data_IF_933671460258
#
_entry.id   IF_933671460258
#
_cell.length_a   1.000
_cell.length_b   1.000
_cell.length_c   1.000
_cell.angle_alpha   90.00
_cell.angle_beta   90.00
_cell.angle_gamma   90.00
#
_symmetry.space_group_name_H-M   'P 1'
#
loop_
_entity.id
_entity.type
_entity.pdbx_description
1 polymer ?
#
# COMPACT_ATOMS: atom_id res chain seq x y z
N UNK A 1 14.80 2.39 12.33
CA UNK A 1 14.84 3.83 13.43
C UNK A 1 13.16 4.33 13.08
N UNK A 2 12.75 5.16 13.59
CA UNK A 2 11.55 5.53 13.79
C UNK A 2 11.01 6.25 12.24
N UNK A 3 9.76 6.45 12.16
CA UNK A 3 9.26 7.44 11.07
C UNK A 3 9.76 8.99 11.26
N UNK A 4 10.30 9.56 10.08
CA UNK A 4 10.52 10.98 10.17
C UNK A 4 8.99 11.44 10.62
N UNK A 5 9.55 12.76 12.06
CA UNK A 5 8.05 13.15 12.26
C UNK A 5 8.16 14.70 11.29
N UNK A 6 7.27 14.39 10.22
CA UNK A 6 7.16 15.20 9.50
C UNK A 6 6.15 16.52 10.08
N UNK A 7 6.33 17.75 10.20
CA UNK A 7 6.01 18.89 10.99
C UNK A 7 4.50 18.98 10.50
N UNK A 8 3.11 18.94 11.39
CA UNK A 8 2.10 19.14 11.28
C UNK A 8 1.04 17.64 10.76
N UNK A 9 1.89 16.94 11.43
CA UNK A 9 1.12 15.17 10.73
C UNK A 9 1.02 15.00 12.54
N UNK A 10 0.22 14.02 12.47
CA UNK A 10 0.07 13.27 13.49
C UNK A 10 0.43 11.75 13.57
N UNK A 11 0.25 10.50 14.26
CA UNK A 11 0.15 9.20 14.19
C UNK A 11 -0.66 8.93 12.98
N UNK A 12 -0.29 7.83 12.38
CA UNK A 12 -1.14 6.88 11.51
C UNK A 12 -0.37 7.60 9.93
N UNK A 13 -0.23 9.17 9.85
CA UNK A 13 0.50 9.52 8.63
C UNK A 13 1.90 9.13 8.17
N UNK A 14 2.17 9.12 6.86
CA UNK A 14 3.41 8.77 6.47
C UNK A 14 3.97 9.04 4.99
N UNK A 15 5.10 9.65 4.86
CA UNK A 15 5.10 9.70 3.56
C UNK A 15 5.65 8.86 2.57
N UNK A 16 4.79 8.76 1.37
CA UNK A 16 4.37 7.40 0.91
C UNK A 16 6.10 6.94 0.22
N UNK A 17 7.06 7.71 0.01
CA UNK A 17 8.39 7.20 0.02
C UNK A 17 9.07 6.68 1.12
N UNK A 18 8.64 7.00 2.18
CA UNK A 18 9.10 6.80 3.74
C UNK A 18 8.63 5.33 3.85
N UNK A 19 7.47 5.33 3.15
CA UNK A 19 6.31 3.53 3.56
C UNK A 19 7.31 2.72 2.43
N UNK A 20 7.94 2.76 1.16
CA UNK A 20 8.26 2.18 0.75
C UNK A 20 9.67 2.22 1.06
N UNK A 21 10.74 2.97 1.43
CA UNK A 21 12.10 2.38 1.51
C UNK A 21 12.44 1.42 2.80
N UNK A 22 10.96 1.35 3.70
CA UNK A 22 10.98 0.43 4.64
C UNK A 22 10.59 -0.86 4.55
N UNK A 23 9.47 -1.20 3.19
CA UNK A 23 9.52 -2.28 2.45
C UNK A 23 10.45 -3.31 2.64
N UNK A 24 10.22 -4.64 3.31
CA UNK A 24 10.94 -5.72 2.83
C UNK A 24 11.11 -5.89 1.19
N UNK A 25 12.58 -6.26 1.17
CA UNK A 25 12.95 -6.22 -0.15
C UNK A 25 12.05 -7.65 -1.02
N UNK A 26 11.60 -8.43 -0.78
CA UNK A 26 10.57 -9.34 -0.73
C UNK A 26 9.63 -8.66 -1.49
N UNK A 27 8.97 -8.31 -0.65
CA UNK A 27 7.42 -7.63 -0.81
C UNK A 27 7.28 -6.25 -1.70
N UNK A 28 8.93 -5.60 -2.01
CA UNK A 28 8.93 -4.45 -3.36
C UNK A 28 8.91 -5.51 -4.06
N UNK A 29 9.82 -6.54 -4.47
CA UNK A 29 10.02 -7.33 -5.54
C UNK A 29 8.70 -8.58 -5.96
N UNK A 30 7.53 -8.26 -5.39
CA UNK A 30 6.65 -8.69 -5.43
C UNK A 30 5.27 -8.27 -6.34
N UNK A 31 5.28 -6.60 -5.40
CA UNK A 31 4.45 -5.58 -6.22
C UNK A 31 5.29 -5.00 -7.44
N UNK A 32 6.85 -4.58 -7.52
CA UNK A 32 6.96 -4.69 -8.22
C UNK A 32 7.68 -5.21 -9.82
N UNK A 33 7.42 -5.17 -10.85
CA UNK A 33 8.10 -5.79 -11.75
C UNK A 33 9.15 -4.72 -12.54
N UNK A 34 10.54 -5.62 -12.49
CA UNK A 34 11.66 -5.30 -12.99
C UNK A 34 12.17 -5.72 -14.18
N UNK A 35 12.87 -5.13 -14.42
CA UNK A 35 13.29 -5.76 -16.25
C UNK A 35 14.93 -5.65 -16.08
N UNK A 36 15.31 -6.25 -15.06
CA UNK A 36 16.33 -6.23 -14.73
C UNK A 36 17.14 -7.28 -13.43
N UNK A 37 17.64 -8.10 -13.64
CA UNK A 37 17.80 -9.08 -12.67
C UNK A 37 19.61 -8.81 -12.43
N UNK A 38 20.26 -8.99 -10.79
CA UNK A 38 21.26 -9.17 -11.42
C UNK A 38 22.09 -9.95 -10.15
N UNK A 39 23.29 -10.48 -9.80
CA UNK A 39 23.70 -11.82 -9.04
C UNK A 39 23.31 -10.82 -7.67
N UNK A 40 23.97 -9.54 -7.25
CA UNK A 40 23.40 -9.18 -6.22
C UNK A 40 22.15 -9.29 -5.57
N UNK A 41 21.32 -9.08 -6.60
CA UNK A 41 19.70 -9.21 -6.09
C UNK A 41 19.46 -10.86 -5.61
N UNK A 42 19.68 -11.23 -6.72
CA UNK A 42 19.74 -13.05 -6.34
C UNK A 42 20.24 -13.25 -4.64
N UNK A 43 21.66 -13.04 -4.55
CA UNK A 43 22.09 -13.48 -3.34
C UNK A 43 21.25 -13.07 -1.81
N UNK A 44 19.77 -11.50 -2.33
CA UNK A 44 19.74 -11.62 -1.12
C UNK A 44 17.74 -12.50 -1.62
N UNK A 45 17.16 -12.47 -2.36
CA UNK A 45 16.17 -12.98 -3.14
C UNK A 45 16.09 -14.45 -2.98
N UNK A 46 17.30 -15.01 -3.13
CA UNK A 46 17.09 -16.19 -2.55
C UNK A 46 17.48 -16.97 -1.09
N UNK A 47 17.39 -16.21 -0.71
CA UNK A 47 18.25 -16.42 0.91
C UNK A 47 16.94 -16.41 2.24
N UNK A 48 16.52 -17.46 2.67
CA UNK A 48 15.17 -17.50 3.37
C UNK A 48 14.55 -15.88 4.48
N UNK A 49 15.99 -15.84 4.67
CA UNK A 49 16.12 -14.64 5.98
C UNK A 49 16.24 -13.17 5.08
N UNK A 50 17.80 -13.19 4.07
CA UNK A 50 18.03 -11.71 3.87
C UNK A 50 16.62 -10.88 2.74
N UNK A 51 16.04 -11.41 1.89
CA UNK A 51 15.36 -11.59 1.42
C UNK A 51 13.99 -10.54 2.31
N UNK A 52 13.62 -10.18 3.34
CA UNK A 52 13.44 -9.68 4.25
C UNK A 52 13.57 -8.28 4.88
N UNK A 53 14.69 -8.10 4.86
CA UNK A 53 15.64 -6.81 4.73
C UNK A 53 15.10 -5.77 4.14
N UNK A 54 14.88 -4.64 5.16
CA UNK A 54 14.14 -4.07 4.43
C UNK A 54 15.26 -3.15 3.35
N UNK A 55 14.47 -2.19 2.21
CA UNK A 55 14.99 -1.25 1.40
C UNK A 55 16.21 -0.54 1.98
N UNK A 56 16.56 0.30 2.98
CA UNK A 56 17.04 1.29 2.75
C UNK A 56 18.24 0.73 3.69
N UNK A 57 18.21 -0.68 4.43
CA UNK A 57 19.33 -1.28 5.19
C UNK A 57 20.43 -1.95 3.82
N UNK A 58 19.75 -1.93 2.64
CA UNK A 58 20.20 -2.80 1.29
C UNK A 58 21.47 -1.86 1.29
N UNK A 59 23.05 -2.48 0.43
CA UNK A 59 23.78 -1.56 -0.01
C UNK A 59 23.70 -0.76 -0.81
N UNK A 60 24.28 0.36 -1.25
CA UNK A 60 23.92 1.41 -2.11
C UNK A 60 23.84 1.08 -3.43
N UNK A 61 24.87 -0.26 -4.23
CA UNK A 61 24.86 -0.43 -5.47
C UNK A 61 23.61 -1.26 -5.54
N UNK A 62 22.90 -1.92 -4.54
CA UNK A 62 21.45 -2.78 -4.79
C UNK A 62 20.36 -1.43 -4.86
N UNK A 63 20.37 -1.00 -4.10
CA UNK A 63 19.29 0.35 -3.96
C UNK A 63 19.35 1.36 -4.95
N UNK A 64 20.52 1.44 -5.47
CA UNK A 64 20.28 2.70 -6.77
C UNK A 64 20.28 1.89 -8.12
N UNK A 65 20.34 0.93 -8.17
CA UNK A 65 19.42 0.12 -9.35
C UNK A 65 18.06 -0.35 -8.80
N UNK A 66 17.40 -0.86 -7.95
CA UNK A 66 15.85 -1.04 -7.34
C UNK A 66 15.26 0.08 -7.61
N UNK A 67 15.61 2.00 -7.14
CA UNK A 67 15.42 2.46 -6.93
C UNK A 67 15.29 3.75 -8.50
N UNK A 68 16.25 2.32 -9.09
CA UNK A 68 16.77 3.48 -10.43
C UNK A 68 15.44 3.76 -11.53
N UNK A 69 15.81 4.89 -11.35
CA UNK A 69 14.69 5.49 -12.63
C UNK A 69 13.06 6.42 -12.37
N UNK A 70 12.68 5.37 -11.15
CA UNK A 70 11.84 6.21 -9.76
C UNK A 70 10.37 4.94 -10.43
N UNK A 71 10.53 3.58 -11.32
CA UNK A 71 9.98 2.95 -12.31
C UNK A 71 8.64 2.51 -11.28
N UNK A 72 9.26 2.75 -9.66
CA UNK A 72 7.76 1.77 -8.68
C UNK A 72 7.31 2.86 -8.25
N UNK A 73 7.32 3.88 -8.52
CA UNK A 73 6.38 5.43 -7.80
C UNK A 73 5.00 5.24 -8.51
N UNK A 74 4.84 4.82 -9.57
CA UNK A 74 3.26 4.54 -10.53
C UNK A 74 2.71 3.97 -9.78
N UNK A 75 3.07 2.29 -9.73
CA UNK A 75 2.79 1.37 -9.37
C UNK A 75 2.03 1.65 -7.79
N UNK A 76 3.28 1.77 -6.87
CA UNK A 76 3.39 2.69 -5.66
C UNK A 76 1.88 3.37 -5.50
N UNK A 77 1.99 4.60 -6.14
CA UNK A 77 0.30 5.69 -5.89
C UNK A 77 -0.56 4.13 -6.66
N UNK A 78 -0.79 3.89 -7.74
CA UNK A 78 -1.75 3.07 -8.26
C UNK A 78 -2.20 2.10 -7.36
N UNK A 79 -1.55 1.38 -6.48
CA UNK A 79 -2.03 0.79 -5.45
C UNK A 79 -2.67 1.17 -4.04
N UNK A 80 -1.79 2.59 -4.16
CA UNK A 80 -2.09 3.23 -2.52
C UNK A 80 -3.67 3.66 -3.23
N UNK A 81 -4.16 4.19 -4.48
CA UNK A 81 -5.05 4.38 -4.73
C UNK A 81 -6.48 3.74 -4.47
N UNK A 82 -5.99 2.68 -4.99
CA UNK A 82 -7.12 1.22 -4.82
C UNK A 82 -6.85 0.83 -3.30
N UNK A 83 -6.07 1.06 -2.28
CA UNK A 83 -6.54 1.13 -1.09
C UNK A 83 -6.86 2.08 -0.08
N UNK A 84 -6.99 3.62 -0.91
CA UNK A 84 -7.89 4.16 -0.72
C UNK A 84 -9.67 3.79 -1.20
N UNK A 85 -9.99 3.55 -2.56
CA UNK A 85 -11.35 3.16 -2.75
C UNK A 85 -11.51 2.25 -2.13
N UNK A 86 -10.94 0.90 -1.32
CA UNK A 86 -10.92 0.30 -0.23
C UNK A 86 -11.22 1.03 1.24
N UNK A 87 -11.39 2.21 1.17
CA UNK A 87 -11.40 2.54 2.50
C UNK A 87 -10.00 2.89 3.46
N UNK A 88 -9.12 1.61 3.18
CA UNK A 88 -7.93 1.54 4.04
C UNK A 88 -6.64 2.49 4.28
N UNK A 89 -7.11 3.37 3.22
CA UNK A 89 -5.72 4.75 3.67
C UNK A 89 -6.24 5.60 2.74
N UNK A 90 -5.59 6.76 3.37
CA UNK A 90 -6.17 7.94 2.95
C UNK A 90 -5.27 8.81 1.81
N UNK A 91 -5.32 9.41 1.16
CA UNK A 91 -4.46 10.41 0.41
C UNK A 91 -4.26 12.29 1.03
N UNK A 92 -3.57 12.19 1.01
CA UNK A 92 -3.16 13.31 1.71
C UNK A 92 -2.45 14.26 0.92
N UNK A 93 -2.57 15.29 1.32
CA UNK A 93 -1.70 16.83 0.79
C UNK A 93 -0.48 16.40 -0.12
N UNK A 94 -0.45 16.89 -1.25
CA UNK A 94 1.09 16.63 -1.96
C UNK A 94 1.94 17.86 -1.79
N UNK A 95 3.40 17.42 -0.72
CA UNK A 95 4.04 18.64 -0.56
C UNK A 95 4.84 19.05 -1.61
N UNK A 96 5.18 18.66 -2.90
CA UNK A 96 6.10 19.08 -4.25
C UNK A 96 5.15 18.00 -4.95
N UNK A 97 5.57 18.99 -6.03
CA UNK A 97 4.93 18.71 -7.17
C UNK A 97 5.16 17.14 -8.32
N UNK A 98 6.08 16.68 -7.22
CA UNK A 98 6.51 15.44 -7.19
C UNK A 98 5.68 14.14 -6.71
N UNK A 99 5.03 13.15 -7.22
CA UNK A 99 3.38 12.68 -6.82
C UNK A 99 4.28 11.61 -6.09
N UNK A 100 5.26 11.05 -5.64
CA UNK A 100 5.28 10.28 -4.45
C UNK A 100 6.03 10.71 -3.21
N UNK A 101 5.76 12.55 -3.38
CA UNK A 101 6.13 12.99 -2.29
C UNK A 101 4.58 13.48 -1.55
N UNK A 102 3.32 12.44 -1.73
CA UNK A 102 2.31 12.34 -0.99
C UNK A 102 2.50 11.84 0.17
N UNK A 103 1.71 12.43 1.51
CA UNK A 103 1.21 11.75 2.34
C UNK A 103 -0.21 10.76 2.15
N UNK A 104 0.10 9.68 3.39
CA UNK A 104 -0.89 8.55 3.12
C UNK A 104 -1.31 8.77 4.75
N UNK A 105 -2.58 8.24 4.95
CA UNK A 105 -3.23 8.05 6.46
C UNK A 105 -3.96 7.08 6.32
N UNK A 106 -2.99 5.89 7.50
CA UNK A 106 -3.70 4.49 7.98
C UNK A 106 -5.17 4.86 8.34
N UNK A 107 -5.77 4.05 7.57
CA UNK A 107 -7.22 4.02 8.44
C UNK A 107 -7.17 3.43 9.49
N UNK A 108 -7.79 3.44 10.69
CA UNK A 108 -7.44 2.40 12.05
C UNK A 108 -9.27 2.07 11.96
N UNK A 109 -9.93 2.76 11.17
CA UNK A 109 -11.78 2.52 10.89
C UNK A 109 -11.59 2.70 9.86
N UNK A 110 -13.32 1.06 8.86
CA UNK A 110 -13.33 1.83 7.59
C UNK A 110 -15.05 0.81 7.48
N UNK A 111 -15.32 1.36 6.19
CA UNK A 111 -16.71 1.12 6.59
C UNK A 111 -16.90 0.21 4.76
N UNK A 112 -18.00 -0.73 4.95
CA UNK A 112 -18.03 -1.16 3.33
C UNK A 112 -19.83 -1.35 3.20
N UNK A 113 -19.93 -0.57 1.65
CA UNK A 113 -21.61 -1.56 1.66
C UNK A 113 -21.69 -2.63 1.21
N UNK A 114 -22.50 -2.89 2.03
CA UNK A 114 -22.91 -4.03 1.14
C UNK A 114 -23.96 -4.27 -0.01
N UNK A 115 -23.59 -4.33 -0.94
CA UNK A 115 -24.45 -4.05 -2.63
C UNK A 115 -24.58 -5.42 -3.11
N UNK A 116 -24.52 -6.69 -2.62
CA UNK A 116 -24.80 -7.71 -2.86
C UNK A 116 -26.27 -7.97 -3.55
N UNK A 117 -27.20 -7.36 -3.29
CA UNK A 117 -28.55 -7.28 -3.23
C UNK A 117 -29.17 -6.12 -4.47
N UNK A 118 -28.20 -5.34 -4.94
CA UNK A 118 -28.63 -4.77 -5.90
C UNK A 118 -28.92 -5.72 -7.09
N UNK A 119 -29.68 -4.89 -7.87
CA UNK A 119 -29.98 -5.92 -9.13
C UNK A 119 -29.17 -6.10 -9.76
N UNK A 120 -28.69 -7.27 -10.93
CA UNK A 120 -27.67 -6.62 -11.58
C UNK A 120 -27.51 -6.20 -12.86
N UNK A 121 -27.01 -5.25 -12.93
CA UNK A 121 -26.13 -4.23 -13.62
C UNK A 121 -24.86 -4.01 -13.78
N UNK A 122 -24.43 -3.57 -15.21
CA UNK A 122 -23.09 -3.67 -15.69
C UNK A 122 -22.19 -2.69 -14.72
N UNK A 123 -22.54 -1.24 -14.66
CA UNK A 123 -22.06 -0.59 -14.23
C UNK A 123 -22.36 0.40 -12.63
N UNK A 124 -23.40 0.20 -12.58
CA UNK A 124 -24.61 0.60 -11.28
C UNK A 124 -25.16 0.00 -10.45
N UNK A 125 -24.88 0.21 -9.54
CA UNK A 125 -25.55 -0.61 -8.10
C UNK A 125 -26.89 0.12 -8.03
N UNK A 126 -28.00 -0.38 -7.96
CA UNK A 126 -29.37 0.52 -7.51
C UNK A 126 -29.35 1.52 -6.24
N UNK A 127 -29.84 2.83 -6.86
CA UNK A 127 -29.58 4.00 -6.03
C UNK A 127 -30.68 3.39 -4.90
N UNK A 128 -30.22 2.59 -3.97
CA UNK A 128 -31.43 2.14 -2.23
C UNK A 128 -30.30 2.63 -1.00
N UNK A 129 -30.76 2.21 0.02
CA UNK A 129 -30.16 2.28 1.22
C UNK A 129 -29.53 0.51 0.88
N UNK A 130 -28.31 0.59 1.22
CA UNK A 130 -27.19 -0.67 1.67
C UNK A 130 -26.92 -0.52 2.94
N UNK A 131 -26.97 -1.86 3.78
CA UNK A 131 -26.39 -1.85 5.11
C UNK A 131 -24.80 -1.59 4.68
N UNK A 132 -24.37 -1.08 6.13
CA UNK A 132 -23.17 -0.70 6.09
C UNK A 132 -22.24 -1.29 7.10
N UNK A 133 -21.30 -2.36 6.56
CA UNK A 133 -20.59 -3.11 7.62
C UNK A 133 -19.62 -2.21 8.07
N UNK A 134 -19.41 -2.05 9.39
CA UNK A 134 -18.06 -1.27 9.63
C UNK A 134 -17.11 -1.81 10.48
N UNK A 135 -16.13 -1.17 10.18
CA UNK A 135 -14.66 -2.24 10.92
C UNK A 135 -13.88 -1.04 11.68
N UNK A 136 -13.21 -2.04 12.35
CA UNK A 136 -12.13 -1.47 13.20
C UNK A 136 -10.84 -2.05 13.30
N UNK A 137 -9.97 -2.06 12.83
CA UNK A 137 -8.88 -2.54 12.58
C UNK A 137 -7.74 -3.06 13.89
N UNK A 138 -7.88 -4.06 14.77
CA UNK A 138 -7.03 -4.16 16.28
C UNK A 138 -6.08 -4.41 15.59
N UNK A 139 -6.26 -5.68 14.78
CA UNK A 139 -5.72 -7.26 14.98
C UNK A 139 -5.50 -7.15 13.22
N UNK A 140 -4.84 -8.47 12.92
CA UNK A 140 -4.34 -9.02 11.45
C UNK A 140 -5.85 -9.67 10.89
N UNK A 141 -6.68 -10.25 12.25
CA UNK A 141 -7.83 -11.08 12.00
C UNK A 141 -9.20 -10.03 11.56
N UNK A 142 -8.88 -9.04 11.78
CA UNK A 142 -9.73 -7.60 11.49
C UNK A 142 -9.75 -7.35 10.29
N UNK A 143 -8.59 -7.47 9.93
CA UNK A 143 -8.05 -6.97 8.28
C UNK A 143 -8.90 -8.05 7.22
N UNK A 144 -8.21 -9.38 7.97
CA UNK A 144 -8.93 -10.75 6.89
C UNK A 144 -10.18 -10.53 6.37
N UNK A 145 -10.63 -10.64 7.64
CA UNK A 145 -11.95 -10.17 7.84
C UNK A 145 -12.96 -9.86 6.64
N UNK A 146 -12.19 -8.19 7.06
CA UNK A 146 -12.79 -6.98 6.01
C UNK A 146 -12.12 -7.45 4.80
N UNK A 147 -10.83 -7.89 4.43
CA UNK A 147 -10.96 -8.61 2.89
C UNK A 147 -12.13 -9.53 2.45
N UNK A 148 -12.15 -10.43 3.09
CA UNK A 148 -12.69 -11.86 2.81
C UNK A 148 -14.33 -11.14 2.47
N UNK A 149 -14.64 -10.44 3.38
CA UNK A 149 -15.71 -9.48 3.25
C UNK A 149 -16.37 -8.60 2.10
N UNK A 150 -14.98 -8.00 1.59
CA UNK A 150 -14.49 -7.09 0.46
C UNK A 150 -14.91 -7.78 -0.98
N UNK A 151 -14.48 -9.16 -0.96
CA UNK A 151 -14.08 -10.14 -1.75
C UNK A 151 -15.57 -10.78 -2.31
N UNK A 152 -16.48 -11.15 -1.39
CA UNK A 152 -17.77 -11.85 -1.26
C UNK A 152 -18.72 -10.56 -1.76
N UNK A 153 -18.34 -9.17 -1.92
CA UNK A 153 -19.09 -7.77 -1.82
C UNK A 153 -19.08 -7.45 -3.38
N UNK A 154 -17.75 -7.64 -4.01
CA UNK A 154 -17.63 -7.38 -5.57
C UNK A 154 -17.83 -8.18 -6.62
#
# INVERSE_FOLDING_TARGET
PPLNLYDGYGPGWVLLTDAVVRMPLFIFCSIFTFSFYTPALDYYLNHPIRKYIILKDLPDAVRVQLLARRRYIHATLDITKLLCYAGLVQMGPQLRKTRDQTYVYLNRHACLLNTTSSKDSYHEIEARKYPVLRYRFETMDDLQDYWDRLFDSA
#
